data_IF_959991215271
#
_entry.id   IF_959991215271
#
_cell.length_a   1.000
_cell.length_b   1.000
_cell.length_c   1.000
_cell.angle_alpha   90.00
_cell.angle_beta   90.00
_cell.angle_gamma   90.00
#
_symmetry.space_group_name_H-M   'P 1'
#
loop_
_entity.id
_entity.type
_entity.pdbx_description
1 polymer ?
#
# COMPACT_ATOMS: atom_id res chain seq x y z
N UNK A 1 -4.89 18.12 -20.71
CA UNK A 1 -5.68 17.41 -19.52
C UNK A 1 -5.31 16.58 -18.73
N UNK A 2 -4.58 16.95 -17.70
CA UNK A 2 -3.51 16.25 -16.89
C UNK A 2 -4.43 15.56 -15.97
N UNK A 3 -4.80 14.31 -15.85
CA UNK A 3 -5.47 13.43 -15.12
C UNK A 3 -4.79 13.42 -13.55
N UNK A 4 -6.44 13.31 -12.94
CA UNK A 4 -6.08 13.17 -11.51
C UNK A 4 -5.30 12.02 -10.99
N UNK A 5 -4.30 11.55 -10.01
CA UNK A 5 -3.49 11.04 -9.30
C UNK A 5 -4.26 9.43 -9.21
N UNK A 6 -3.44 8.46 -9.72
CA UNK A 6 -3.80 7.27 -10.08
C UNK A 6 -4.65 7.13 -11.34
N UNK A 7 -5.09 7.87 -12.36
CA UNK A 7 -5.67 7.87 -13.53
C UNK A 7 -4.94 7.37 -14.54
N UNK A 8 -5.04 6.83 -15.78
CA UNK A 8 -4.17 6.50 -16.94
C UNK A 8 -4.96 7.27 -18.45
N UNK A 9 -4.94 7.35 -19.60
CA UNK A 9 -5.39 7.99 -20.66
C UNK A 9 -5.79 6.63 -21.16
N UNK A 10 -7.19 6.44 -20.61
CA UNK A 10 -8.10 5.13 -21.54
C UNK A 10 -8.46 5.70 -23.40
N UNK A 11 -8.93 6.66 -23.60
CA UNK A 11 -9.71 7.11 -25.00
C UNK A 11 -9.23 8.43 -24.89
N UNK A 12 -8.66 9.20 -25.81
CA UNK A 12 -8.65 10.53 -26.71
C UNK A 12 -9.59 10.19 -28.02
N UNK A 13 -10.37 11.42 -27.95
CA UNK A 13 -10.94 11.59 -29.03
C UNK A 13 -11.22 12.79 -29.15
N UNK A 14 -10.76 14.01 -30.47
CA UNK A 14 -11.16 15.00 -31.32
C UNK A 14 -12.06 15.42 -31.98
N UNK A 15 -13.06 15.80 -32.04
CA UNK A 15 -14.43 16.27 -33.31
C UNK A 15 -14.52 17.67 -33.29
N UNK A 16 -14.78 17.94 -34.86
CA UNK A 16 -15.05 19.05 -35.08
C UNK A 16 -16.39 19.33 -34.53
N UNK A 17 -17.03 20.62 -35.19
CA UNK A 17 -18.34 21.16 -35.16
C UNK A 17 -19.63 20.37 -35.23
N UNK A 18 -19.03 19.56 -36.24
CA UNK A 18 -20.34 18.79 -36.73
C UNK A 18 -20.17 17.26 -36.33
N UNK A 19 -19.06 16.70 -35.26
CA UNK A 19 -18.97 15.53 -34.88
C UNK A 19 -18.08 14.67 -35.24
N UNK A 20 -17.30 14.77 -36.63
CA UNK A 20 -16.30 13.92 -37.09
C UNK A 20 -15.17 14.04 -36.47
N UNK A 21 -14.17 12.94 -36.57
CA UNK A 21 -13.14 12.61 -35.97
C UNK A 21 -11.99 13.55 -36.49
N UNK A 22 -11.31 14.06 -35.75
CA UNK A 22 -9.84 14.55 -36.54
C UNK A 22 -8.89 13.67 -35.74
N UNK A 23 -7.94 12.93 -36.22
CA UNK A 23 -6.80 12.22 -36.22
C UNK A 23 -5.96 13.18 -34.86
N UNK A 24 -4.87 12.14 -34.62
CA UNK A 24 -4.02 12.84 -33.48
C UNK A 24 -2.84 12.16 -33.74
N UNK A 25 -1.54 12.49 -33.25
CA UNK A 25 -0.48 11.69 -33.26
C UNK A 25 -0.08 11.90 -31.78
N UNK A 26 0.52 10.70 -31.20
CA UNK A 26 1.30 10.06 -30.02
C UNK A 26 2.50 10.66 -29.88
N UNK A 27 2.61 10.81 -28.75
CA UNK A 27 4.37 11.41 -28.75
C UNK A 27 5.02 10.66 -27.31
N UNK A 28 6.07 10.06 -27.58
CA UNK A 28 7.09 9.75 -26.88
C UNK A 28 6.68 9.85 -25.05
N UNK A 29 6.47 11.03 -24.80
CA UNK A 29 6.27 11.58 -23.32
C UNK A 29 4.62 11.58 -22.63
N UNK A 30 3.64 10.98 -23.38
CA UNK A 30 2.15 10.97 -23.61
C UNK A 30 1.79 12.14 -23.52
N UNK A 31 2.20 13.02 -24.38
CA UNK A 31 1.88 13.83 -25.40
C UNK A 31 1.28 13.78 -26.59
N UNK A 32 -0.17 14.02 -26.89
CA UNK A 32 -1.20 14.25 -28.03
C UNK A 32 -1.26 15.59 -29.04
N UNK A 33 -0.73 15.57 -30.18
CA UNK A 33 -0.80 16.78 -30.83
C UNK A 33 -1.26 16.79 -32.02
N UNK A 34 -2.64 17.47 -32.64
CA UNK A 34 -3.55 17.72 -33.55
C UNK A 34 -3.61 18.63 -34.28
N UNK A 35 -3.76 18.91 -35.98
CA UNK A 35 -3.81 20.06 -36.52
C UNK A 35 -5.01 21.23 -36.01
N UNK A 36 -5.23 22.21 -35.79
CA UNK A 36 -6.22 22.87 -35.73
C UNK A 36 -6.99 22.84 -36.88
N UNK A 37 -8.35 22.64 -36.86
CA UNK A 37 -8.59 23.28 -38.07
C UNK A 37 -9.52 24.88 -38.04
N UNK A 38 -10.30 24.74 -39.07
CA UNK A 38 -10.61 26.09 -39.39
C UNK A 38 -11.82 26.52 -38.53
N UNK A 39 -12.37 25.07 -37.72
CA UNK A 39 -13.82 25.34 -36.78
C UNK A 39 -13.65 25.01 -36.02
N UNK A 40 -14.38 25.31 -34.54
CA UNK A 40 -14.27 24.53 -33.35
C UNK A 40 -14.10 23.01 -32.86
N UNK A 41 -13.04 22.75 -32.17
CA UNK A 41 -13.82 21.72 -32.01
C UNK A 41 -13.12 20.98 -30.51
N UNK A 42 -14.23 19.96 -30.20
CA UNK A 42 -14.12 19.07 -28.33
C UNK A 42 -13.21 18.00 -28.19
N UNK A 43 -12.02 18.05 -27.35
CA UNK A 43 -11.42 17.30 -27.18
C UNK A 43 -11.91 16.80 -25.56
N UNK A 44 -12.18 15.23 -26.17
CA UNK A 44 -12.56 14.21 -25.01
C UNK A 44 -11.20 13.61 -24.45
N UNK A 45 -11.22 13.76 -23.29
CA UNK A 45 -10.33 12.40 -22.77
C UNK A 45 -11.28 11.65 -21.75
N UNK A 46 -10.80 10.42 -21.47
CA UNK A 46 -11.24 9.25 -20.84
C UNK A 46 -10.22 8.68 -20.04
N UNK A 47 -10.23 8.72 -18.94
CA UNK A 47 -9.46 8.16 -17.71
C UNK A 47 -10.13 6.62 -17.41
N UNK A 48 -8.88 6.34 -17.29
CA UNK A 48 -8.78 4.78 -15.91
C UNK A 48 -8.89 5.15 -14.84
N UNK A 49 -8.68 4.37 -13.79
CA UNK A 49 -7.95 3.79 -12.99
C UNK A 49 -7.10 3.09 -13.00
N UNK A 50 -5.58 3.46 -12.66
CA UNK A 50 -4.96 2.47 -13.05
C UNK A 50 -5.13 1.66 -11.29
N UNK A 51 -5.46 0.18 -11.74
CA UNK A 51 -5.71 -0.64 -10.15
C UNK A 51 -4.02 -0.60 -9.50
N UNK A 52 -4.32 0.14 -8.07
CA UNK A 52 -3.45 -0.40 -7.08
C UNK A 52 -2.66 -0.90 -6.81
N UNK A 53 -1.82 -2.03 -7.74
CA UNK A 53 -0.79 -2.85 -7.62
C UNK A 53 0.14 -2.19 -6.26
N UNK A 54 0.63 -3.86 -5.76
CA UNK A 54 1.96 -3.74 -5.16
C UNK A 54 3.17 -2.86 -5.15
N UNK A 55 3.15 -3.24 -6.87
CA UNK A 55 4.18 -2.06 -7.53
C UNK A 55 3.97 -0.94 -7.31
N UNK A 56 2.80 -0.19 -7.53
CA UNK A 56 2.55 0.81 -7.55
C UNK A 56 2.37 1.58 -6.17
N UNK A 57 1.99 1.26 -5.50
CA UNK A 57 2.21 1.58 -4.12
C UNK A 57 3.74 1.46 -3.48
N UNK A 58 4.05 1.13 -4.29
CA UNK A 58 5.75 0.89 -3.43
C UNK A 58 6.07 -0.11 -2.60
N UNK A 59 4.95 -0.89 -2.15
CA UNK A 59 4.68 -1.83 -0.91
C UNK A 59 5.62 -3.65 -1.20
N UNK A 60 5.46 -3.56 -2.78
CA UNK A 60 6.33 -4.78 -3.09
C UNK A 60 8.26 -4.65 -3.16
N UNK A 61 8.60 -3.24 -2.49
CA UNK A 61 9.68 -3.00 -2.28
C UNK A 61 10.01 -3.55 -0.49
N UNK A 62 8.91 -3.67 -0.11
CA UNK A 62 8.99 -3.81 1.61
C UNK A 62 8.41 -5.18 1.95
N UNK A 63 7.16 -5.10 1.45
CA UNK A 63 7.15 -6.97 1.60
C UNK A 63 6.90 -7.85 0.97
N UNK A 64 6.44 -9.20 0.99
CA UNK A 64 6.69 -10.32 0.44
C UNK A 64 5.22 -10.55 -0.60
N UNK A 65 4.80 -10.09 -2.03
CA UNK A 65 3.80 -9.53 -2.26
C UNK A 65 3.38 -11.24 -3.43
N UNK A 66 4.50 -11.76 -3.84
CA UNK A 66 4.64 -11.97 -5.14
C UNK A 66 4.36 -13.63 -4.68
N UNK A 67 5.42 -14.09 -3.32
CA UNK A 67 5.18 -15.53 -3.08
C UNK A 67 4.65 -16.01 -1.96
N UNK A 68 3.38 -17.19 -2.29
CA UNK A 68 2.42 -17.57 -1.05
C UNK A 68 3.32 -18.09 0.20
N UNK A 69 4.15 -16.92 1.00
CA UNK A 69 4.90 -17.38 2.11
C UNK A 69 3.75 -17.41 3.58
N UNK A 70 4.31 -18.64 4.41
CA UNK A 70 3.34 -18.94 5.71
C UNK A 70 3.72 -17.66 6.69
N UNK A 71 2.67 -16.36 6.69
CA UNK A 71 2.92 -15.18 7.29
C UNK A 71 1.97 -15.51 8.41
N UNK A 72 0.92 -16.60 9.24
CA UNK A 72 0.14 -16.60 10.40
C UNK A 72 0.76 -18.03 10.53
N UNK A 73 0.83 -17.97 12.31
CA UNK A 73 0.81 -19.00 12.85
C UNK A 73 0.36 -19.48 13.57
N UNK A 74 -0.96 -20.60 13.76
CA UNK A 74 -1.63 -20.41 14.89
C UNK A 74 -1.31 -20.36 16.19
N UNK A 75 -1.79 -21.01 16.95
CA UNK A 75 -1.65 -21.12 18.81
C UNK A 75 -1.05 -22.39 18.94
N UNK A 76 -0.07 -22.52 19.91
CA UNK A 76 0.21 -23.59 20.72
C UNK A 76 -0.71 -24.91 20.98
N UNK A 77 -2.24 -24.61 20.75
CA UNK A 77 -2.40 -25.52 21.21
C UNK A 77 -3.40 -25.64 19.52
N UNK A 78 -2.61 -25.68 18.81
CA UNK A 78 -3.08 -25.96 17.00
C UNK A 78 -4.30 -25.22 16.65
N UNK A 79 -4.65 -24.32 16.87
CA UNK A 79 -5.84 -23.50 16.98
C UNK A 79 -5.31 -22.16 16.18
N UNK A 80 -6.11 -21.73 14.83
CA UNK A 80 -6.14 -20.69 14.20
C UNK A 80 -6.77 -19.07 15.21
N UNK A 81 -7.86 -19.28 15.82
CA UNK A 81 -8.96 -18.66 16.81
C UNK A 81 -9.40 -17.80 16.16
N UNK A 82 -10.55 -18.10 14.89
CA UNK A 82 -10.56 -17.09 13.94
C UNK A 82 -11.85 -16.00 14.69
N UNK A 83 -12.63 -16.14 15.70
CA UNK A 83 -13.37 -16.15 16.38
C UNK A 83 -12.65 -14.83 18.14
N UNK A 84 -11.44 -15.02 17.71
CA UNK A 84 -10.67 -14.10 18.92
C UNK A 84 -10.28 -13.15 18.20
N UNK A 85 -10.47 -11.72 19.06
CA UNK A 85 -9.36 -10.67 18.55
C UNK A 85 -8.35 -10.58 18.46
N UNK A 86 -7.78 -10.06 17.80
CA UNK A 86 -6.27 -10.46 17.00
C UNK A 86 -5.58 -9.03 18.30
N UNK A 87 -4.26 -9.33 18.69
CA UNK A 87 -3.69 -8.51 19.60
C UNK A 87 -2.29 -7.55 18.92
N UNK A 88 -2.11 -6.40 18.81
CA UNK A 88 -1.17 -5.79 18.45
C UNK A 88 0.14 -6.22 18.06
N UNK A 89 0.64 -7.33 19.24
CA UNK A 89 1.57 -8.37 19.31
C UNK A 89 1.39 -9.24 17.67
N UNK A 90 0.14 -9.69 17.42
CA UNK A 90 0.31 -10.69 16.81
C UNK A 90 0.23 -10.28 15.53
N UNK A 91 0.06 -8.84 14.85
CA UNK A 91 -0.47 -8.31 14.00
C UNK A 91 1.20 -7.85 13.25
N UNK A 92 1.88 -7.31 14.35
CA UNK A 92 3.42 -6.91 14.53
C UNK A 92 3.81 -7.98 13.46
N UNK A 93 3.90 -9.23 14.84
CA UNK A 93 4.71 -10.54 13.91
C UNK A 93 3.92 -11.08 12.64
N UNK A 94 2.86 -11.04 11.78
CA UNK A 94 2.50 -11.20 10.54
C UNK A 94 3.12 -10.15 9.76
N UNK A 95 2.80 -9.03 9.88
CA UNK A 95 3.81 -7.70 9.25
C UNK A 95 5.30 -8.43 9.16
N UNK A 96 5.94 -8.57 10.26
CA UNK A 96 7.50 -8.88 10.27
C UNK A 96 7.62 -10.10 9.17
N UNK A 97 6.81 -10.97 9.09
CA UNK A 97 6.71 -12.37 8.49
C UNK A 97 6.84 -12.00 7.13
N UNK A 98 6.62 -11.18 6.70
CA UNK A 98 5.96 -10.65 5.62
C UNK A 98 6.81 -9.55 4.64
N UNK A 99 7.58 -9.00 5.94
CA UNK A 99 9.30 -8.18 5.61
C UNK A 99 9.79 -9.27 4.40
N UNK A 100 10.23 -8.37 3.29
CA UNK A 100 11.54 -9.14 2.27
C UNK A 100 12.81 -8.92 2.92
N UNK A 101 13.32 -7.96 3.76
CA UNK A 101 14.57 -7.94 4.72
C UNK A 101 14.04 -7.81 6.65
N UNK A 102 14.36 -8.66 6.83
CA UNK A 102 14.18 -8.51 8.49
C UNK A 102 15.50 -8.20 9.31
N UNK A 103 16.59 -8.32 8.51
CA UNK A 103 17.46 -7.78 9.25
C UNK A 103 17.78 -6.50 9.16
N UNK A 104 17.34 -5.25 10.26
CA UNK A 104 16.90 -4.07 10.27
C UNK A 104 18.03 -3.65 11.39
N UNK A 105 18.41 -2.38 11.57
CA UNK A 105 19.22 -2.20 12.78
C UNK A 105 17.61 -1.61 13.80
N UNK A 106 17.83 -2.62 14.77
CA UNK A 106 16.71 -1.77 15.88
C UNK A 106 17.42 -0.55 16.66
N UNK A 107 16.07 0.47 16.19
CA UNK A 107 16.77 1.98 17.27
C UNK A 107 15.77 2.06 18.25
N UNK A 108 14.38 1.38 17.75
CA UNK A 108 13.17 1.51 18.64
C UNK A 108 12.88 0.41 19.69
N UNK A 109 13.17 0.90 20.73
CA UNK A 109 12.23 0.08 21.98
C UNK A 109 11.08 0.40 22.65
N UNK A 110 10.62 -0.62 23.56
CA UNK A 110 9.42 -0.63 24.23
C UNK A 110 9.26 -0.37 25.57
N UNK A 111 8.86 -0.17 26.61
CA UNK A 111 8.77 -0.77 28.51
C UNK A 111 8.29 -1.61 28.23
N UNK A 112 6.96 -2.09 27.80
CA UNK A 112 6.52 -3.54 28.02
C UNK A 112 6.76 -4.65 26.82
N UNK A 113 7.84 -4.70 26.07
CA UNK A 113 8.19 -5.43 25.22
C UNK A 113 9.87 -5.59 25.49
N UNK A 114 10.03 -6.67 26.75
CA UNK A 114 11.46 -7.03 27.21
C UNK A 114 11.92 -7.93 26.42
N UNK A 115 13.12 -7.61 25.68
CA UNK A 115 14.11 -8.80 24.65
C UNK A 115 13.75 -10.31 24.26
N UNK A 116 13.02 -10.61 25.75
CA UNK A 116 12.48 -12.49 25.63
C UNK A 116 11.17 -12.61 24.96
N UNK A 117 10.63 -11.76 24.91
CA UNK A 117 9.08 -11.55 24.53
C UNK A 117 9.45 -12.18 23.12
N UNK A 118 8.50 -13.45 22.74
CA UNK A 118 7.95 -13.96 21.60
C UNK A 118 7.85 -13.07 20.01
N UNK A 119 7.25 -11.95 20.56
CA UNK A 119 7.51 -10.70 19.12
C UNK A 119 7.87 -9.60 19.12
N UNK A 120 9.17 -9.29 20.55
CA UNK A 120 9.60 -8.75 20.83
C UNK A 120 10.73 -8.32 19.72
N UNK A 121 11.37 -8.60 19.04
CA UNK A 121 11.82 -8.53 17.30
C UNK A 121 10.96 -7.85 16.33
N UNK A 122 9.94 -8.64 16.10
CA UNK A 122 8.68 -8.19 15.18
C UNK A 122 8.44 -6.80 15.73
N UNK A 123 7.96 -6.75 16.83
CA UNK A 123 7.72 -4.85 17.22
C UNK A 123 8.76 -4.09 17.02
N UNK A 124 10.25 -4.28 17.81
CA UNK A 124 10.78 -3.48 17.23
C UNK A 124 11.97 -3.19 16.25
N UNK A 125 11.79 -4.02 15.18
CA UNK A 125 12.35 -4.35 13.73
C UNK A 125 10.75 -2.89 13.34
N UNK A 126 10.29 -3.55 12.90
CA UNK A 126 8.99 -2.61 12.30
C UNK A 126 8.74 -1.49 12.90
N UNK A 127 8.99 -1.24 14.55
CA UNK A 127 8.77 0.09 14.82
C UNK A 127 10.34 1.47 14.40
N UNK A 128 11.44 0.52 14.35
CA UNK A 128 12.22 1.13 13.49
C UNK A 128 12.04 1.57 12.01
N UNK A 129 11.56 0.64 11.65
CA UNK A 129 11.15 0.94 10.00
C UNK A 129 10.30 2.46 9.65
N UNK A 130 9.31 2.24 10.76
CA UNK A 130 8.26 3.22 11.13
C UNK A 130 6.81 2.84 10.65
N UNK A 131 6.63 1.80 10.40
CA UNK A 131 5.51 0.85 10.13
C UNK A 131 4.50 0.81 11.23
N UNK A 132 5.36 0.79 12.63
CA UNK A 132 4.15 0.86 13.85
C UNK A 132 4.90 1.56 14.71
N UNK A 133 3.45 2.10 15.44
CA UNK A 133 3.56 3.23 16.77
C UNK A 133 3.48 2.62 17.97
N UNK A 134 3.91 2.61 19.11
CA UNK A 134 3.33 2.39 20.78
C UNK A 134 2.82 3.94 20.76
N UNK A 135 2.08 3.76 22.00
CA UNK A 135 1.58 4.58 22.64
C UNK A 135 2.58 6.17 23.25
N UNK A 136 1.87 7.46 23.80
CA UNK A 136 2.85 8.18 24.36
C UNK A 136 3.67 8.09 25.22
N UNK A 137 3.35 6.61 25.80
CA UNK A 137 3.60 6.29 27.77
C UNK A 137 5.12 5.55 26.90
N UNK A 138 5.85 5.37 26.48
CA UNK A 138 6.60 4.59 25.63
C UNK A 138 6.13 2.87 26.18
N UNK A 139 4.97 2.72 25.91
CA UNK A 139 4.95 1.32 25.50
C UNK A 139 3.94 1.01 24.03
N UNK A 140 3.96 -0.43 24.01
CA UNK A 140 3.49 -0.67 22.29
C UNK A 140 1.92 -1.38 22.49
N UNK A 141 1.77 -1.83 24.30
CA UNK A 141 0.49 -2.25 23.64
C UNK A 141 -0.07 -3.92 23.19
N UNK A 142 1.34 -4.97 23.36
CA UNK A 142 0.86 -6.24 23.07
C UNK A 142 0.16 -7.07 22.99
N UNK A 143 -1.00 -7.23 24.07
CA UNK A 143 -1.64 -7.50 24.50
C UNK A 143 -3.09 -6.97 23.85
N UNK A 144 -2.95 -5.64 23.57
CA UNK A 144 -4.53 -5.13 23.08
C UNK A 144 -5.11 -5.14 21.95
N UNK A 145 -6.25 -5.47 22.57
CA UNK A 145 -6.42 -6.30 21.34
C UNK A 145 -6.86 -4.58 19.98
N UNK A 146 -6.47 -5.36 18.47
CA UNK A 146 -6.36 -4.07 17.64
C UNK A 146 -7.57 -3.48 17.37
N UNK A 147 -7.87 -2.38 16.51
CA UNK A 147 -8.54 -2.20 16.05
C UNK A 147 -8.85 -1.71 14.62
N UNK A 148 -9.63 -1.66 13.57
CA UNK A 148 -9.97 -2.00 12.22
C UNK A 148 -8.75 -0.43 12.04
N UNK A 149 -8.86 0.65 12.46
CA UNK A 149 -8.52 1.93 12.12
C UNK A 149 -6.51 1.87 12.25
N UNK A 150 -6.63 0.95 13.58
CA UNK A 150 -4.57 0.77 14.02
C UNK A 150 -4.39 -0.36 12.84
N UNK A 151 -5.11 -1.27 12.53
CA UNK A 151 -4.75 -1.99 11.47
C UNK A 151 -4.40 -1.88 10.36
N UNK A 152 -5.85 -0.96 9.89
CA UNK A 152 -5.50 0.01 8.36
C UNK A 152 -4.40 0.93 8.37
N UNK A 153 -3.96 1.68 9.51
CA UNK A 153 -2.72 2.43 9.74
C UNK A 153 -1.85 1.48 9.23
N UNK A 154 -1.32 0.00 9.40
CA UNK A 154 0.20 -0.57 9.60
C UNK A 154 0.20 -1.08 8.04
N UNK A 155 -1.19 -1.40 7.14
CA UNK A 155 -1.11 -2.00 6.11
C UNK A 155 -1.44 -1.04 4.48
#
# INVERSE_FOLDING_TARGET
VTPDDGCTLRTLAIKDVNGNIISYTANSDNTYTFTMPSTAVTVTAVFKTVPETPDVTGVSSVLQTVDHIKYLSGYSDGTVGPERNMTRGEVAQMFYNLLLNQNVTTTVSFSDVPDTMWCAKAVNTLASLGIINGYDNGSFGVDDAITREQFCAMA
#
